data_IF_534780153019
#
_entry.id   IF_534780153019
#
_cell.length_a   1.000
_cell.length_b   1.000
_cell.length_c   1.000
_cell.angle_alpha   90.00
_cell.angle_beta   90.00
_cell.angle_gamma   90.00
#
_symmetry.space_group_name_H-M   'P 1'
#
loop_
_entity.id
_entity.type
_entity.pdbx_description
1 polymer ?
#
# COMPACT_ATOMS: atom_id res chain seq x y z
N UNK A 1 -38.74 20.70 24.53
CA UNK A 1 -40.01 20.88 25.25
C UNK A 1 -40.32 19.49 25.48
N UNK A 2 -39.90 19.00 26.94
CA UNK A 2 -40.68 17.97 28.02
C UNK A 2 -39.92 18.32 29.21
N UNK A 3 -40.37 18.53 30.27
CA UNK A 3 -40.12 19.44 31.49
C UNK A 3 -40.54 18.41 32.85
N UNK A 4 -39.41 18.51 34.02
CA UNK A 4 -39.23 18.38 34.87
C UNK A 4 -38.95 16.97 35.39
N UNK A 5 -38.40 16.58 36.65
CA UNK A 5 -38.92 16.65 37.95
C UNK A 5 -37.41 16.94 38.84
N UNK A 6 -38.12 17.92 39.85
CA UNK A 6 -36.66 18.51 41.22
C UNK A 6 -37.06 17.15 42.19
N UNK A 7 -35.76 16.09 42.67
CA UNK A 7 -35.82 16.46 44.32
C UNK A 7 -34.85 16.69 44.65
N UNK A 8 -34.90 17.77 45.97
CA UNK A 8 -33.94 18.02 47.14
C UNK A 8 -34.01 16.82 48.16
N UNK A 9 -32.63 17.08 48.69
CA UNK A 9 -32.71 16.85 49.63
C UNK A 9 -30.90 16.37 50.83
N UNK A 10 -30.77 16.84 51.37
CA UNK A 10 -29.93 16.55 52.61
C UNK A 10 -28.64 16.03 52.62
N UNK A 11 -27.30 17.07 52.85
CA UNK A 11 -25.96 16.63 53.64
C UNK A 11 -26.34 15.45 54.72
N UNK A 12 -25.27 15.27 55.53
CA UNK A 12 -24.55 15.12 56.59
C UNK A 12 -22.98 15.35 56.47
N UNK A 13 -22.46 16.12 56.58
CA UNK A 13 -20.79 16.33 57.16
C UNK A 13 -20.00 14.57 57.65
N UNK A 14 -19.16 14.40 56.95
CA UNK A 14 -18.40 13.40 57.23
C UNK A 14 -16.94 13.18 57.38
N UNK A 15 -16.39 13.62 58.63
CA UNK A 15 -14.86 14.08 59.21
C UNK A 15 -13.69 13.25 57.89
N UNK A 16 -13.01 14.46 58.11
CA UNK A 16 -11.71 14.59 57.44
C UNK A 16 -10.87 13.65 58.09
N UNK A 17 -10.74 12.15 57.69
CA UNK A 17 -9.27 11.22 57.92
C UNK A 17 -8.28 11.50 56.67
N UNK A 18 -7.33 12.95 56.72
CA UNK A 18 -6.20 12.97 56.16
C UNK A 18 -5.50 12.19 56.32
N UNK A 19 -5.42 10.84 55.72
CA UNK A 19 -4.07 9.94 55.47
C UNK A 19 -3.87 10.66 54.40
N UNK A 20 -1.77 10.53 54.35
CA UNK A 20 -0.80 10.80 53.35
C UNK A 20 -1.35 9.84 51.91
N UNK A 21 -2.54 9.93 50.88
CA UNK A 21 -2.11 9.32 49.94
C UNK A 21 -1.00 10.01 49.13
N UNK A 22 0.14 9.30 49.22
CA UNK A 22 1.54 8.90 48.64
C UNK A 22 0.93 9.01 47.18
N UNK A 23 0.41 10.05 46.54
CA UNK A 23 0.51 10.07 45.23
C UNK A 23 2.46 9.77 44.89
N UNK A 24 2.18 8.40 44.34
CA UNK A 24 3.18 7.76 43.78
C UNK A 24 3.03 8.64 42.10
N UNK A 25 3.85 9.41 42.03
CA UNK A 25 3.81 10.28 41.15
C UNK A 25 3.85 9.23 39.33
N UNK A 26 2.74 9.39 39.01
CA UNK A 26 2.19 8.22 37.66
C UNK A 26 3.17 9.15 36.92
N UNK A 27 4.50 8.20 37.01
CA UNK A 27 5.35 8.18 35.78
C UNK A 27 4.30 8.57 34.55
N UNK A 28 5.02 9.58 33.37
CA UNK A 28 4.10 9.80 32.30
C UNK A 28 4.20 8.71 31.30
N UNK A 29 2.98 8.36 31.24
CA UNK A 29 2.91 7.01 30.54
C UNK A 29 3.39 7.03 29.04
N UNK A 30 4.67 6.05 28.66
CA UNK A 30 5.35 6.28 27.72
C UNK A 30 4.16 6.65 26.42
N UNK A 31 4.30 7.71 25.75
CA UNK A 31 3.67 7.55 24.34
C UNK A 31 3.46 6.56 23.39
N UNK A 32 2.12 5.88 22.50
CA UNK A 32 2.34 4.78 22.11
C UNK A 32 1.72 4.89 20.31
N UNK A 33 2.02 5.03 19.88
CA UNK A 33 1.42 4.26 18.54
C UNK A 33 1.36 3.07 17.69
N UNK A 34 0.92 3.47 16.92
CA UNK A 34 0.97 2.24 16.36
C UNK A 34 1.13 2.51 14.20
N UNK A 35 0.48 1.55 13.54
CA UNK A 35 0.95 1.80 12.24
C UNK A 35 -0.76 2.11 11.26
N UNK A 36 -1.58 2.83 11.84
CA UNK A 36 -2.52 3.10 11.75
C UNK A 36 -3.95 2.63 10.81
N UNK A 37 -3.62 1.41 12.31
CA UNK A 37 -4.73 0.92 12.88
C UNK A 37 -4.70 1.37 13.88
N UNK A 38 -5.80 0.62 14.89
CA UNK A 38 -6.37 0.62 16.38
C UNK A 38 -4.88 -0.48 17.17
N UNK A 39 -4.14 0.45 17.28
CA UNK A 39 -2.97 -0.34 18.48
C UNK A 39 -3.95 -1.52 19.29
N UNK A 40 -3.54 -2.84 18.88
CA UNK A 40 -3.83 -3.91 20.11
C UNK A 40 -2.72 -4.81 20.56
N UNK A 41 -2.95 -5.87 20.98
CA UNK A 41 -2.17 -6.91 21.63
C UNK A 41 -0.51 -6.70 22.03
N UNK A 42 0.62 -7.08 21.97
CA UNK A 42 1.67 -6.84 22.60
C UNK A 42 2.49 -6.11 21.99
N UNK A 43 3.20 -5.07 22.68
CA UNK A 43 3.88 -4.21 22.40
C UNK A 43 5.17 -4.93 21.14
N UNK A 44 5.57 -4.18 20.38
CA UNK A 44 6.64 -4.48 19.34
C UNK A 44 7.89 -4.50 20.26
N UNK A 45 8.93 -5.20 20.10
CA UNK A 45 10.36 -4.59 20.60
C UNK A 45 11.32 -4.06 19.45
N UNK A 46 12.01 -2.75 20.21
CA UNK A 46 13.17 -2.21 18.69
C UNK A 46 13.19 -2.61 17.63
N UNK A 47 13.23 -4.12 17.94
CA UNK A 47 13.97 -5.30 16.53
C UNK A 47 12.78 -4.87 15.61
N UNK A 48 11.47 -5.70 16.33
CA UNK A 48 10.71 -5.95 15.69
C UNK A 48 9.57 -4.16 14.61
N UNK A 49 9.81 -3.78 15.55
CA UNK A 49 9.63 -2.01 14.89
C UNK A 49 10.38 -1.61 14.07
N UNK A 50 11.63 -1.84 14.04
CA UNK A 50 12.53 -1.65 12.72
C UNK A 50 11.90 -2.18 11.75
N UNK A 51 11.73 -3.52 11.74
CA UNK A 51 11.65 -4.54 10.92
C UNK A 51 10.31 -4.32 10.38
N UNK A 52 9.24 -3.97 10.85
CA UNK A 52 7.77 -3.53 10.66
C UNK A 52 8.24 -2.60 9.71
N UNK A 53 9.22 -1.45 9.86
CA UNK A 53 9.13 0.17 9.34
C UNK A 53 9.93 -0.12 8.04
N UNK A 54 11.16 -1.18 8.22
CA UNK A 54 11.94 -1.81 6.70
C UNK A 54 10.40 -2.61 6.19
N UNK A 55 9.29 -3.15 6.25
CA UNK A 55 8.33 -3.94 5.12
C UNK A 55 7.37 -2.50 4.94
N UNK A 56 7.16 -1.86 5.88
CA UNK A 56 6.03 -0.51 5.43
C UNK A 56 6.48 0.16 3.97
N UNK A 57 8.35 0.58 4.50
CA UNK A 57 8.84 1.47 3.38
C UNK A 57 9.02 0.32 2.10
N UNK A 58 9.50 -0.71 2.33
CA UNK A 58 9.65 -1.33 1.23
C UNK A 58 8.06 -1.78 0.22
N UNK A 59 6.92 -1.70 0.83
CA UNK A 59 5.81 -1.78 0.33
C UNK A 59 5.26 -0.23 -0.26
N UNK A 60 5.43 0.57 0.27
CA UNK A 60 5.38 2.15 -0.40
C UNK A 60 6.14 1.96 -1.66
N UNK A 61 7.64 1.58 -1.83
CA UNK A 61 8.24 1.82 -2.72
C UNK A 61 8.11 0.98 -4.60
N UNK A 62 7.02 -0.30 -3.54
CA UNK A 62 6.88 -1.39 -4.62
C UNK A 62 5.13 -0.94 -5.03
N UNK A 63 4.88 -0.38 -4.26
CA UNK A 63 3.54 0.04 -4.73
C UNK A 63 3.67 1.62 -5.49
N UNK A 64 4.69 2.70 -5.88
CA UNK A 64 4.91 3.36 -6.81
C UNK A 64 5.27 2.77 -8.03
N UNK A 65 6.35 1.85 -7.52
CA UNK A 65 6.56 1.13 -8.92
C UNK A 65 5.85 0.46 -9.81
N UNK A 66 4.64 -0.42 -9.31
CA UNK A 66 3.34 -1.11 -9.80
C UNK A 66 2.80 0.00 -10.52
N UNK A 67 2.30 1.15 -9.79
CA UNK A 67 1.14 1.64 -10.63
C UNK A 67 2.12 2.87 -11.67
N UNK A 68 3.74 2.71 -11.54
CA UNK A 68 4.13 3.35 -12.67
C UNK A 68 4.58 2.39 -14.05
N UNK A 69 4.47 1.16 -13.74
CA UNK A 69 4.59 -0.23 -14.65
C UNK A 69 3.17 -0.31 -15.14
N UNK A 70 2.24 -0.43 -14.24
CA UNK A 70 0.83 -0.16 -15.02
C UNK A 70 0.43 0.55 -15.85
N UNK A 71 1.12 2.02 -15.53
CA UNK A 71 0.94 2.92 -16.49
C UNK A 71 1.30 2.39 -17.77
N UNK A 72 2.93 1.64 -17.77
CA UNK A 72 3.79 1.46 -18.99
C UNK A 72 3.12 0.34 -19.62
N UNK A 73 2.73 -0.60 -19.09
CA UNK A 73 1.91 -1.55 -19.52
C UNK A 73 0.43 -1.32 -20.90
N UNK A 74 -0.37 -0.57 -19.65
CA UNK A 74 -1.37 0.24 -20.46
C UNK A 74 -0.96 0.86 -21.74
N UNK A 75 -0.04 1.93 -21.77
CA UNK A 75 0.29 2.61 -22.82
C UNK A 75 1.02 1.99 -24.00
N UNK A 76 2.00 0.61 -23.48
CA UNK A 76 1.87 -0.67 -24.89
C UNK A 76 0.71 -1.33 -25.14
N UNK A 77 -0.22 -1.73 -24.51
CA UNK A 77 -1.34 -2.13 -25.35
C UNK A 77 -2.40 -0.98 -26.04
N UNK A 78 -2.02 0.13 -25.70
CA UNK A 78 -2.77 0.76 -26.67
C UNK A 78 -2.04 1.54 -27.88
N UNK A 79 -0.56 1.45 -27.89
CA UNK A 79 0.29 1.45 -29.03
C UNK A 79 -0.06 -0.35 -29.95
N UNK A 80 0.27 -1.03 -29.59
CA UNK A 80 -0.59 -2.69 -30.16
C UNK A 80 -1.44 -2.61 -30.61
N UNK A 81 -2.43 -1.80 -30.08
CA UNK A 81 -3.75 -1.62 -30.63
C UNK A 81 -3.74 -1.17 -31.54
N UNK A 82 -3.31 0.53 -31.47
CA UNK A 82 -2.80 1.48 -32.78
C UNK A 82 -2.45 0.72 -33.84
N UNK A 83 -1.26 -0.03 -33.91
CA UNK A 83 -0.40 -0.02 -34.96
C UNK A 83 -1.27 -1.21 -35.66
N UNK A 84 -2.38 -2.31 -34.65
CA UNK A 84 -3.16 -2.82 -35.35
C UNK A 84 -4.26 -2.64 -36.45
N UNK A 85 -4.84 -1.52 -35.73
CA UNK A 85 -6.35 -0.81 -36.53
C UNK A 85 -5.30 -0.26 -38.04
N UNK A 86 -4.14 0.67 -37.88
CA UNK A 86 -3.11 0.89 -38.77
C UNK A 86 -2.72 -0.19 -39.98
N UNK A 87 -2.35 -1.21 -39.51
CA UNK A 87 -1.96 -2.62 -40.03
C UNK A 87 -3.60 -2.94 -41.30
N UNK A 88 -4.67 -3.14 -40.29
CA UNK A 88 -5.97 -3.25 -40.90
C UNK A 88 -5.95 -2.66 -41.97
N UNK A 89 -6.29 -1.34 -41.77
CA UNK A 89 -6.21 0.09 -42.48
C UNK A 89 -5.73 -0.37 -44.34
N UNK A 90 -4.07 -0.80 -43.77
CA UNK A 90 -3.21 -0.85 -44.96
C UNK A 90 -3.41 -1.86 -45.29
N UNK A 91 -4.10 -2.98 -44.94
CA UNK A 91 -4.20 -4.29 -45.83
C UNK A 91 -5.14 -4.34 -46.89
N UNK A 92 -6.06 -3.53 -46.73
CA UNK A 92 -7.16 -2.81 -48.09
C UNK A 92 -6.87 -2.40 -48.98
N UNK A 93 -5.23 -1.71 -48.69
CA UNK A 93 -4.86 -1.29 -50.09
C UNK A 93 -3.50 -1.63 -50.13
N UNK A 94 -2.80 -2.63 -50.00
CA UNK A 94 -1.82 -3.52 -50.16
C UNK A 94 -1.90 -3.94 -51.78
N UNK A 95 -1.36 -3.70 -52.73
CA UNK A 95 -1.10 -4.27 -53.85
C UNK A 95 -0.63 -6.11 -53.96
N UNK A 96 -1.01 -6.59 -53.64
CA UNK A 96 -1.11 -7.93 -53.47
C UNK A 96 -0.75 -8.89 -54.91
N UNK A 97 -0.38 -7.79 -55.91
CA UNK A 97 0.23 -8.64 -56.92
C UNK A 97 1.63 -8.25 -56.75
N UNK A 98 2.27 -7.31 -55.89
CA UNK A 98 3.62 -6.96 -55.97
C UNK A 98 4.34 -7.83 -54.68
N UNK A 99 5.39 -8.47 -54.96
CA UNK A 99 5.89 -9.24 -53.74
C UNK A 99 6.40 -8.07 -52.96
N UNK A 100 7.00 -7.36 -53.32
CA UNK A 100 7.60 -6.14 -51.98
C UNK A 100 6.41 -5.34 -51.30
N UNK A 101 5.19 -5.53 -51.80
CA UNK A 101 4.67 -4.65 -51.06
C UNK A 101 4.04 -5.56 -49.79
N UNK A 102 4.05 -6.59 -50.24
CA UNK A 102 3.46 -7.93 -49.39
C UNK A 102 4.50 -8.27 -48.37
N UNK A 103 5.49 -8.21 -49.09
CA UNK A 103 6.88 -8.47 -47.54
C UNK A 103 6.73 -7.45 -46.77
N UNK A 104 6.61 -6.33 -47.24
CA UNK A 104 7.12 -4.73 -46.49
C UNK A 104 5.97 -5.27 -45.36
N UNK A 105 4.30 -5.22 -46.04
CA UNK A 105 3.22 -5.57 -44.77
C UNK A 105 3.61 -6.76 -44.06
N UNK A 106 3.85 -8.03 -44.28
CA UNK A 106 4.41 -8.75 -43.74
C UNK A 106 5.63 -8.59 -42.44
N UNK A 107 6.75 -7.78 -42.57
CA UNK A 107 7.32 -7.35 -42.38
C UNK A 107 6.77 -6.30 -40.82
N UNK A 108 5.95 -5.48 -41.09
CA UNK A 108 5.25 -4.49 -40.07
C UNK A 108 4.45 -5.66 -39.05
N UNK A 109 3.52 -6.74 -39.71
CA UNK A 109 2.91 -7.42 -38.96
C UNK A 109 3.74 -8.55 -37.94
N UNK A 110 5.11 -9.14 -38.41
CA UNK A 110 6.09 -9.30 -37.72
C UNK A 110 6.71 -8.60 -36.39
N UNK A 111 6.50 -7.77 -36.78
CA UNK A 111 7.28 -6.71 -35.77
C UNK A 111 5.90 -6.07 -34.60
N UNK A 112 5.13 -6.01 -34.88
CA UNK A 112 3.62 -5.98 -34.14
C UNK A 112 3.75 -7.49 -33.05
N UNK A 113 3.76 -8.97 -33.68
CA UNK A 113 3.91 -9.38 -33.37
C UNK A 113 4.83 -9.70 -32.34
N UNK A 114 6.12 -9.28 -32.28
CA UNK A 114 7.20 -9.45 -31.59
C UNK A 114 6.50 -8.42 -30.07
N UNK A 115 5.96 -6.88 -30.55
CA UNK A 115 5.74 -5.95 -29.31
C UNK A 115 4.59 -6.89 -28.37
N UNK A 116 3.40 -8.07 -29.16
CA UNK A 116 2.44 -8.45 -28.34
C UNK A 116 3.16 -9.62 -27.16
N UNK A 117 4.57 -10.24 -27.87
CA UNK A 117 4.64 -11.49 -27.30
C UNK A 117 6.05 -10.52 -26.09
N UNK A 118 6.24 -9.50 -26.22
CA UNK A 118 6.88 -8.73 -25.22
C UNK A 118 5.76 -8.02 -24.41
N UNK A 119 4.74 -7.55 -24.55
CA UNK A 119 3.34 -7.11 -23.73
C UNK A 119 3.29 -7.93 -22.72
N UNK A 120 2.73 -9.69 -23.17
CA UNK A 120 2.49 -10.50 -22.75
C UNK A 120 3.71 -11.32 -21.42
N UNK A 121 4.61 -11.25 -21.82
CA UNK A 121 6.10 -11.64 -20.89
C UNK A 121 5.71 -10.88 -19.85
N UNK A 122 5.60 -9.50 -20.04
CA UNK A 122 5.57 -8.41 -19.22
C UNK A 122 4.47 -8.08 -18.36
N UNK A 123 3.46 -8.80 -19.14
CA UNK A 123 2.23 -8.39 -18.11
C UNK A 123 2.56 -9.82 -17.14
N UNK A 124 2.57 -10.90 -17.42
CA UNK A 124 2.55 -12.01 -16.48
C UNK A 124 3.71 -11.60 -15.33
N UNK A 125 4.83 -11.28 -15.64
CA UNK A 125 5.66 -10.54 -14.70
C UNK A 125 5.42 -9.85 -13.83
N UNK A 126 4.65 -8.49 -14.22
CA UNK A 126 4.19 -7.57 -13.91
C UNK A 126 2.98 -8.27 -12.70
N UNK A 127 2.42 -9.16 -13.45
CA UNK A 127 1.07 -9.89 -12.24
C UNK A 127 1.09 -10.96 -11.19
N UNK A 128 2.72 -11.55 -11.33
CA UNK A 128 3.63 -11.91 -10.27
C UNK A 128 4.27 -10.66 -9.27
N UNK A 129 4.63 -9.64 -9.79
CA UNK A 129 4.79 -9.09 -8.53
C UNK A 129 3.64 -8.29 -7.85
N UNK A 130 2.44 -8.02 -8.67
CA UNK A 130 1.48 -7.45 -7.68
C UNK A 130 1.03 -8.32 -6.62
N UNK A 131 0.78 -9.98 -7.02
CA UNK A 131 0.42 -11.10 -6.11
C UNK A 131 1.72 -11.19 -4.86
N UNK A 132 2.73 -10.82 -5.67
CA UNK A 132 3.97 -10.69 -3.94
C UNK A 132 3.46 -9.45 -3.38
N UNK A 133 3.33 -8.36 -3.74
CA UNK A 133 2.91 -7.37 -3.17
C UNK A 133 1.88 -7.37 -2.57
N UNK A 134 0.77 -7.81 -2.83
CA UNK A 134 -0.61 -8.21 -1.99
C UNK A 134 -0.16 -9.34 -0.77
N UNK A 135 0.72 -10.77 -1.22
CA UNK A 135 1.30 -11.02 0.40
C UNK A 135 1.81 -9.91 1.32
N UNK A 136 2.81 -9.28 0.94
CA UNK A 136 3.72 -8.07 1.61
C UNK A 136 2.36 -7.34 2.45
N UNK A 137 1.71 -6.87 1.57
CA UNK A 137 0.57 -6.38 2.53
C UNK A 137 -0.14 -6.90 3.92
N UNK A 138 -0.36 -8.10 3.23
CA UNK A 138 -0.99 -9.42 4.03
C UNK A 138 -0.23 -9.33 5.20
N UNK A 139 0.88 -9.74 4.88
CA UNK A 139 1.62 -9.84 6.05
C UNK A 139 2.21 -8.88 7.31
N UNK A 140 2.52 -7.76 6.24
CA UNK A 140 2.47 -6.41 7.22
C UNK A 140 1.19 -6.30 8.16
N UNK A 141 0.20 -6.39 7.50
CA UNK A 141 -1.30 -6.34 8.23
C UNK A 141 -1.33 -7.45 9.74
N UNK A 142 -0.93 -8.68 8.91
CA UNK A 142 -1.08 -9.90 10.24
C UNK A 142 0.23 -9.11 11.32
N UNK A 143 1.08 -9.20 10.79
CA UNK A 143 2.75 -9.09 11.72
C UNK A 143 2.51 -7.51 12.44
N UNK A 144 2.43 -6.37 11.79
CA UNK A 144 2.86 -5.05 12.23
C UNK A 144 1.86 -4.23 12.52
N UNK A 145 0.32 -3.95 11.19
CA UNK A 145 0.12 -2.98 10.98
C UNK A 145 -1.41 -2.79 12.47
N UNK A 146 -1.50 -3.51 13.32
CA UNK A 146 -2.48 -3.55 14.71
C UNK A 146 -1.32 -3.53 16.37
N UNK A 147 -0.09 -3.68 15.90
CA UNK A 147 0.52 -3.83 16.95
C UNK A 147 1.12 -2.17 17.58
N UNK A 148 1.24 -1.94 18.90
CA UNK A 148 1.47 -0.64 19.49
C UNK A 148 2.76 -0.65 19.41
N UNK A 149 3.17 0.44 19.76
CA UNK A 149 5.16 0.63 19.41
C UNK A 149 4.98 1.82 21.00
N UNK A 150 6.34 2.03 21.03
CA UNK A 150 6.17 3.17 22.03
C UNK A 150 7.23 4.41 21.12
N UNK A 151 6.13 5.69 21.38
CA UNK A 151 7.13 6.77 20.11
C UNK A 151 8.44 6.87 20.08
N UNK A 152 9.00 6.40 21.45
CA UNK A 152 10.46 6.56 21.84
C UNK A 152 11.67 5.99 20.91
N UNK A 153 10.65 4.68 21.25
CA UNK A 153 11.59 3.65 19.86
C UNK A 153 11.66 3.93 18.11
N UNK A 154 10.40 4.34 17.86
CA UNK A 154 10.00 5.28 16.56
C UNK A 154 11.21 6.05 16.62
N UNK A 155 11.39 7.12 17.50
CA UNK A 155 12.23 8.45 17.15
C UNK A 155 13.47 7.69 17.37
N UNK A 156 13.96 6.90 17.73
CA UNK A 156 15.46 6.48 18.27
C UNK A 156 15.88 5.41 16.72
N UNK A 157 14.52 4.84 16.20
CA UNK A 157 14.43 4.06 14.87
C UNK A 157 14.90 5.46 13.84
N UNK A 158 14.28 6.09 13.61
CA UNK A 158 14.24 7.43 12.79
C UNK A 158 15.26 8.34 12.86
N UNK A 159 15.97 8.33 13.86
CA UNK A 159 17.38 8.47 14.10
C UNK A 159 18.84 7.75 13.60
N UNK A 160 18.48 6.48 13.31
CA UNK A 160 19.58 5.51 13.23
C UNK A 160 19.94 4.78 14.13
N UNK A 161 19.40 4.59 15.04
CA UNK A 161 19.71 4.11 16.72
C UNK A 161 19.00 3.11 16.73
#
# INVERSE_FOLDING_TARGET
MRTFTRTLSILPLVAALTSPVAFAADKPAKKEGSFGAKGSGAYLTKEQLRACFTKQDKIKADDTELKAEQGAITAQKAEIARVGDDLKARLETVDRTKAEAVAAYNEEVQARDKQIDAYQARATAFNARVEANQAAHGEFSQSCSSRRYFEEDEAAIRKGR
#
